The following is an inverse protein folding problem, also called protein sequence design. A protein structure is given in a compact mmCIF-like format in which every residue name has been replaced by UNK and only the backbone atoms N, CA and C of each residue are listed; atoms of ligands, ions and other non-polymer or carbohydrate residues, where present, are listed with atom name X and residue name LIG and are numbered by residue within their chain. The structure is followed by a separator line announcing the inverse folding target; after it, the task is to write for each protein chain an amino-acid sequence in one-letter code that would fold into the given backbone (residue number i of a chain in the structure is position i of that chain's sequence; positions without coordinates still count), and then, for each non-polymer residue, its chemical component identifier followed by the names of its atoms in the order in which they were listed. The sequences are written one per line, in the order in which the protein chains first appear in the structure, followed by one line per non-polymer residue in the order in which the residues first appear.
data_IF_293363080571
#
_entry.id   IF_293363080571
#
_cell.length_a   1.000
_cell.length_b   1.000
_cell.length_c   1.000
_cell.angle_alpha   90.00
_cell.angle_beta   90.00
_cell.angle_gamma   90.00
#
_symmetry.space_group_name_H-M   'P 1'
#
loop_
_entity.id
_entity.type
_entity.pdbx_description
1 polymer ?
#
# COMPACT_ATOMS: atom_id res chain seq x y z
N UNK A 1 0.73 7.82 3.62
CA UNK A 1 0.24 9.10 4.05
C UNK A 1 1.11 10.34 3.00
N UNK A 2 2.40 10.46 3.85
CA UNK A 2 3.15 11.49 3.47
C UNK A 2 3.34 12.00 1.88
N UNK A 3 3.52 10.83 1.19
CA UNK A 3 3.96 11.16 -0.29
C UNK A 3 2.96 11.37 -1.21
N UNK A 4 1.37 10.80 -0.63
CA UNK A 4 0.42 11.01 -1.07
C UNK A 4 -0.21 13.02 -0.85
N UNK A 5 -0.09 12.85 0.38
CA UNK A 5 -0.32 14.15 0.56
C UNK A 5 0.54 15.45 0.27
N UNK A 6 1.95 15.23 -0.47
CA UNK A 6 2.67 15.63 -0.94
C UNK A 6 2.39 16.41 -2.61
N UNK A 7 1.90 14.44 -3.06
CA UNK A 7 1.27 15.03 -4.26
C UNK A 7 0.05 15.62 -4.72
N UNK A 8 -0.91 14.94 -3.77
CA UNK A 8 -2.16 16.36 -3.92
C UNK A 8 -1.46 17.46 -3.71
N UNK A 9 -0.36 18.08 -3.03
CA UNK A 9 -0.29 19.34 -2.92
C UNK A 9 0.05 20.03 -4.06
N UNK A 10 1.25 18.68 -4.59
CA UNK A 10 1.86 19.49 -6.45
C UNK A 10 0.49 19.33 -6.89
N UNK A 11 -0.54 18.97 -6.90
CA UNK A 11 -1.56 18.70 -8.19
C UNK A 11 -2.77 19.73 -8.10
N UNK A 12 -2.17 20.88 -6.81
CA UNK A 12 -3.32 22.17 -6.29
C UNK A 12 -4.81 21.43 -5.46
N UNK A 13 -4.27 20.43 -4.85
CA UNK A 13 -4.89 20.30 -3.61
C UNK A 13 -5.98 18.54 -3.61
N UNK A 14 -6.49 17.95 -2.79
CA UNK A 14 -7.12 16.87 -3.00
C UNK A 14 -8.40 17.21 -3.88
N UNK A 15 -8.81 17.77 -4.28
CA UNK A 15 -10.27 18.56 -5.21
C UNK A 15 -9.52 17.99 -6.65
N UNK A 16 -8.54 17.97 -7.10
CA UNK A 16 -8.19 17.52 -8.09
C UNK A 16 -7.56 16.34 -8.09
N UNK A 17 -8.42 15.40 -7.39
CA UNK A 17 -7.87 13.95 -7.18
C UNK A 17 -8.30 13.00 -8.65
N UNK A 18 -9.16 13.52 -8.44
CA UNK A 18 -9.97 13.26 -10.00
C UNK A 18 -9.28 13.46 -11.28
N UNK A 19 -8.98 14.76 -11.50
CA UNK A 19 -8.03 15.07 -12.71
C UNK A 19 -7.64 13.80 -13.20
N UNK A 20 -8.34 14.10 -14.72
CA UNK A 20 -7.53 12.97 -15.64
C UNK A 20 -6.74 13.13 -16.14
N UNK A 21 -5.08 12.47 -16.00
CA UNK A 21 -3.74 12.20 -16.49
C UNK A 21 -3.75 12.03 -18.08
N UNK A 22 -4.64 10.79 -18.28
CA UNK A 22 -4.59 10.23 -19.99
C UNK A 22 -5.73 9.70 -20.16
N UNK A 23 -6.31 10.22 -20.98
CA UNK A 23 -7.66 9.17 -21.85
C UNK A 23 -7.34 8.20 -22.80
N UNK A 24 -7.72 6.97 -22.23
CA UNK A 24 -7.59 6.28 -23.64
C UNK A 24 -8.71 6.01 -24.40
N UNK A 25 -8.20 6.20 -25.93
CA UNK A 25 -9.32 6.56 -27.34
C UNK A 25 -9.80 5.31 -27.27
N UNK A 26 -11.59 5.67 -27.36
CA UNK A 26 -12.22 5.05 -27.91
C UNK A 26 -12.77 4.09 -26.32
N UNK A 27 -12.79 4.71 -25.42
CA UNK A 27 -13.33 3.80 -24.03
C UNK A 27 -13.34 5.19 -23.13
N UNK A 28 -14.29 4.79 -21.97
CA UNK A 28 -14.70 5.53 -21.09
C UNK A 28 -13.38 5.70 -19.72
N UNK A 29 -12.72 5.10 -19.98
CA UNK A 29 -11.97 4.58 -18.56
C UNK A 29 -10.25 5.63 -19.22
N UNK A 30 -10.12 6.04 -18.53
CA UNK A 30 -9.39 7.05 -17.66
C UNK A 30 -8.38 7.14 -16.55
N UNK A 31 -6.79 6.99 -16.90
CA UNK A 31 -5.98 7.48 -15.83
C UNK A 31 -6.11 8.63 -14.88
N UNK A 32 -6.32 8.49 -14.18
CA UNK A 32 -6.69 9.78 -12.91
C UNK A 32 -5.66 9.76 -12.11
N UNK A 33 -5.35 11.04 -11.32
CA UNK A 33 -4.12 11.18 -10.85
C UNK A 33 -4.53 10.57 -9.59
N UNK A 34 -5.99 10.17 -8.81
CA UNK A 34 -5.99 9.45 -7.66
C UNK A 34 -4.91 7.57 -7.99
N UNK A 35 -5.11 7.55 -9.20
CA UNK A 35 -4.71 5.88 -9.37
C UNK A 35 -2.84 6.27 -8.60
N UNK A 36 -2.61 7.22 -9.48
CA UNK A 36 -1.02 7.58 -9.14
C UNK A 36 -0.80 8.16 -7.71
N UNK A 37 -2.09 8.70 -7.33
CA UNK A 37 -1.42 9.21 -5.88
C UNK A 37 -1.67 7.95 -4.84
N UNK A 38 -2.40 6.63 -5.57
CA UNK A 38 -2.58 4.76 -4.85
C UNK A 38 -1.20 4.65 -5.08
N UNK A 39 -0.88 4.53 -6.24
CA UNK A 39 0.50 3.65 -6.89
C UNK A 39 1.40 4.05 -6.10
N UNK A 40 1.70 5.47 -6.48
CA UNK A 40 3.41 5.74 -5.98
C UNK A 40 3.66 5.89 -4.44
N UNK A 41 2.72 6.45 -3.87
CA UNK A 41 2.82 6.08 -2.30
C UNK A 41 2.96 5.03 -1.58
N UNK A 42 2.81 3.80 -2.31
CA UNK A 42 2.45 2.50 -2.17
C UNK A 42 3.85 2.24 -2.42
N UNK A 43 4.35 2.09 -3.86
CA UNK A 43 5.87 1.70 -3.90
C UNK A 43 6.73 2.50 -3.29
N UNK A 44 7.06 3.42 -2.72
CA UNK A 44 7.82 4.15 -1.58
C UNK A 44 7.68 3.35 -0.32
N UNK A 45 6.53 3.27 -0.01
CA UNK A 45 6.21 2.55 1.33
C UNK A 45 6.62 1.26 1.52
N UNK A 46 6.48 0.06 0.06
CA UNK A 46 6.79 -1.51 0.24
C UNK A 46 8.14 -0.97 0.30
N UNK A 47 9.06 -0.35 -0.50
CA UNK A 47 10.57 -1.00 -0.52
C UNK A 47 10.77 0.01 1.54
N UNK A 48 10.53 1.05 1.56
CA UNK A 48 10.88 1.18 2.67
C UNK A 48 10.66 0.46 3.67
N UNK A 49 9.03 0.18 4.20
CA UNK A 49 9.06 -0.92 4.70
C UNK A 49 9.59 -2.20 4.93
N UNK A 50 9.70 -2.78 3.66
CA UNK A 50 10.78 -3.71 3.58
C UNK A 50 11.93 -3.93 4.14
N UNK A 51 12.67 -2.56 3.69
CA UNK A 51 14.41 -2.25 4.34
C UNK A 51 14.20 -2.22 5.99
N UNK A 52 13.03 -1.82 6.25
CA UNK A 52 13.01 -1.67 7.62
C UNK A 52 12.68 -3.07 8.44
N UNK A 53 12.07 -3.37 8.28
CA UNK A 53 11.94 -5.07 8.57
C UNK A 53 13.29 -5.73 8.20
N UNK A 54 14.07 -5.46 7.28
CA UNK A 54 14.90 -6.27 6.89
C UNK A 54 16.26 -5.81 7.87
N UNK A 55 16.44 -4.52 8.39
CA UNK A 55 17.31 -4.16 9.12
C UNK A 55 17.04 -3.87 10.49
N UNK A 56 15.65 -4.29 10.64
CA UNK A 56 15.45 -3.99 12.36
C UNK A 56 14.57 -5.13 13.01
N UNK A 57 13.32 -5.12 12.50
CA UNK A 57 12.06 -6.09 12.68
C UNK A 57 12.29 -7.78 12.99
N UNK A 58 13.48 -8.20 11.73
CA UNK A 58 13.33 -9.48 11.29
C UNK A 58 14.77 -9.83 10.75
N UNK A 59 15.82 -8.47 11.91
CA UNK A 59 17.13 -8.44 11.50
C UNK A 59 17.65 -10.06 12.01
N UNK A 60 18.44 -10.49 11.17
CA UNK A 60 19.30 -12.32 11.51
C UNK A 60 20.41 -11.97 10.43
N UNK A 61 21.14 -12.88 11.56
CA UNK A 61 22.76 -13.21 11.03
C UNK A 61 22.65 -13.90 9.89
N UNK A 62 21.64 -14.49 9.32
CA UNK A 62 21.20 -15.63 8.14
C UNK A 62 19.97 -15.00 7.41
N UNK A 63 20.30 -13.81 6.94
CA UNK A 63 19.26 -13.24 6.23
C UNK A 63 20.04 -13.64 4.64
N UNK A 64 18.90 -13.91 3.76
CA UNK A 64 18.82 -14.28 2.49
C UNK A 64 19.47 -13.12 2.02
N UNK A 65 19.85 -13.41 -0.03
CA UNK A 65 19.89 -12.11 -0.86
C UNK A 65 18.80 -11.30 -0.70
N UNK A 66 18.73 -9.84 -0.50
CA UNK A 66 17.98 -8.74 -0.47
C UNK A 66 16.93 -9.19 -1.89
N UNK A 67 16.70 -9.66 -2.99
CA UNK A 67 16.14 -9.79 -4.08
C UNK A 67 15.12 -11.02 -4.18
N UNK A 68 15.66 -12.08 -3.17
CA UNK A 68 15.06 -13.39 -2.62
C UNK A 68 14.07 -12.96 -1.56
N UNK A 69 13.67 -12.15 -0.85
CA UNK A 69 13.32 -11.67 0.34
C UNK A 69 12.01 -10.39 -0.16
N UNK A 70 13.07 -9.31 -1.09
CA UNK A 70 11.93 -8.78 -1.56
C UNK A 70 10.94 -9.01 -2.41
N UNK A 71 11.16 -10.23 -3.49
CA UNK A 71 9.82 -10.52 -4.05
C UNK A 71 8.77 -10.77 -3.55
N UNK A 72 8.61 -11.87 -2.83
CA UNK A 72 7.59 -12.36 -2.09
C UNK A 72 7.16 -10.92 -1.10
N UNK A 73 7.44 -9.90 -0.49
CA UNK A 73 7.40 -9.00 0.58
C UNK A 73 6.81 -8.44 -0.62
N UNK A 74 7.27 -7.85 -1.46
CA UNK A 74 6.77 -6.84 -2.68
C UNK A 74 5.09 -7.43 -2.97
N UNK A 75 5.37 -9.12 -3.69
CA UNK A 75 4.03 -9.82 -3.91
C UNK A 75 2.57 -9.60 -2.73
N UNK A 76 3.31 -9.73 -1.66
CA UNK A 76 2.07 -10.08 -0.54
C UNK A 76 1.82 -8.34 -0.35
N UNK A 77 2.53 -7.31 -0.50
CA UNK A 77 2.12 -5.93 -0.31
C UNK A 77 1.63 -5.60 -1.87
N UNK A 78 1.69 -5.68 -3.28
CA UNK A 78 0.92 -5.75 -3.93
C UNK A 78 -0.70 -6.19 -3.69
N UNK A 79 -0.77 -7.34 -3.54
CA UNK A 79 -1.89 -7.58 -2.68
C UNK A 79 -2.96 -6.96 -2.13
N UNK A 80 -2.17 -6.67 -0.61
CA UNK A 80 -2.51 -5.57 -0.08
C UNK A 80 -2.97 -4.34 -0.50
N UNK A 81 -2.26 -3.62 -1.17
CA UNK A 81 -2.20 -2.23 -1.86
C UNK A 81 -3.62 -2.62 -2.85
N UNK A 82 -3.90 -3.50 -3.59
CA UNK A 82 -5.42 -3.90 -4.23
C UNK A 82 -6.66 -3.82 -3.57
N UNK A 83 -6.53 -4.73 -2.12
CA UNK A 83 -7.28 -4.54 -1.37
C UNK A 83 -7.67 -3.15 -1.22
N UNK A 84 -6.64 -2.58 -0.62
CA UNK A 84 -6.56 -1.03 -0.25
C UNK A 84 -7.46 -0.22 -1.03
N UNK A 85 -7.04 -0.35 -2.57
CA UNK A 85 -7.55 0.15 -3.99
C UNK A 85 -9.18 0.15 -3.92
N UNK A 86 -9.52 -1.13 -3.55
CA UNK A 86 -10.95 -1.86 -3.34
C UNK A 86 -11.75 -0.90 -2.09
N UNK A 87 -10.41 -0.91 -0.90
CA UNK A 87 -11.41 -0.50 -0.02
C UNK A 87 -11.75 1.31 -0.38
N UNK A 88 -10.92 1.63 -0.68
CA UNK A 88 -11.16 3.24 -1.33
C UNK A 88 -11.77 3.75 -2.18
N UNK A 89 -12.14 2.90 -3.41
CA UNK A 89 -13.26 2.59 -4.13
C UNK A 89 -14.06 3.12 -3.46
N UNK A 90 -14.71 1.37 -2.75
CA UNK A 90 -16.20 1.58 -2.09
C UNK A 90 -16.08 2.71 -1.60
N UNK A 91 -15.55 3.30 -0.27
CA UNK A 91 -15.22 4.45 0.20
C UNK A 91 -15.21 6.06 -0.30
N UNK A 92 -14.91 6.09 -1.45
CA UNK A 92 -15.11 7.27 -2.21
C UNK A 92 -16.25 7.13 -3.25
N UNK A 93 -16.98 6.21 -3.65
CA UNK A 93 -18.12 6.00 -4.87
C UNK A 93 -18.97 6.42 -4.17
N UNK A 94 -19.82 7.68 -4.77
CA UNK A 94 -21.32 7.88 -3.92
C UNK A 94 -22.22 6.75 -4.03
N UNK A 95 -22.28 5.96 -5.12
CA UNK A 95 -23.39 4.90 -4.83
C UNK A 95 -22.88 3.65 -4.12
N UNK A 96 -22.10 3.78 -3.40
CA UNK A 96 -21.41 2.63 -2.15
C UNK A 96 -22.17 3.03 -0.87
N UNK A 97 -22.74 1.89 0.22
CA UNK A 97 -23.60 1.91 1.19
C UNK A 97 -22.09 2.53 2.22
N UNK A 98 -20.72 2.31 1.90
CA UNK A 98 -20.01 2.34 2.39
C UNK A 98 -19.66 3.91 2.47
N UNK A 99 -19.48 4.76 1.75
CA UNK A 99 -19.27 5.91 1.07
C UNK A 99 -18.96 6.72 2.74
N UNK A 100 -17.83 7.50 2.48
CA UNK A 100 -17.75 8.58 3.81
C UNK A 100 -18.37 9.68 3.20
N UNK A 101 -18.92 9.90 4.54
CA UNK A 101 -20.31 10.82 4.11
C UNK A 101 -19.91 11.96 4.36
N UNK A 102 -21.05 13.32 4.12
CA UNK A 102 -20.47 14.69 4.11
C UNK A 102 -21.50 14.69 5.33
N UNK A 103 -21.25 15.82 6.13
CA UNK A 103 -20.37 16.41 6.23
C UNK A 103 -19.12 16.93 6.36
N UNK A 104 -18.62 15.34 7.21
CA UNK A 104 -17.70 14.95 7.85
C UNK A 104 -16.35 14.64 6.77
N UNK A 105 -16.45 14.46 5.76
CA UNK A 105 -15.38 14.13 4.52
C UNK A 105 -15.82 14.82 3.66
N UNK A 106 -15.07 16.04 3.48
CA UNK A 106 -15.07 16.66 2.32
C UNK A 106 -13.58 16.77 0.91
N UNK A 107 -13.75 16.83 0.13
CA UNK A 107 -12.27 17.09 -0.67
C UNK A 107 -12.23 18.55 -0.72
N UNK A 108 -13.08 19.88 0.03
CA UNK A 108 -12.93 21.36 -0.13
C UNK A 108 -12.17 21.18 1.41
N UNK A 109 -11.69 20.48 2.60
CA UNK A 109 -10.64 20.70 3.43
C UNK A 109 -10.14 19.75 3.47
N UNK A 110 -8.57 19.76 3.02
CA UNK A 110 -7.60 18.98 2.74
C UNK A 110 -7.44 17.95 4.05
N UNK A 111 -7.55 17.91 4.97
CA UNK A 111 -7.47 17.33 6.20
C UNK A 111 -8.92 16.38 6.14
N UNK A 112 -10.08 16.94 5.73
CA UNK A 112 -11.40 15.81 5.73
C UNK A 112 -11.40 15.46 4.21
N UNK A 113 -10.69 15.47 3.56
CA UNK A 113 -10.66 14.85 1.97
C UNK A 113 -10.85 13.70 2.23
N UNK A 114 -11.63 12.97 1.52
CA UNK A 114 -12.14 11.23 1.68
C UNK A 114 -10.96 10.67 0.38
N UNK A 115 -10.65 10.86 -0.34
CA UNK A 115 -9.42 11.00 -1.18
C UNK A 115 -8.00 10.41 0.69
N UNK A 116 -7.54 11.40 1.27
CA UNK A 116 -6.79 10.49 2.83
C UNK A 116 -7.66 9.83 3.29
N UNK A 117 -8.78 10.04 3.89
CA UNK A 117 -9.13 8.82 5.05
C UNK A 117 -9.23 7.53 4.80
N UNK A 118 -9.78 7.58 3.29
CA UNK A 118 -9.71 6.22 2.38
C UNK A 118 -8.63 5.71 2.48
N UNK A 119 -7.58 6.28 2.36
CA UNK A 119 -6.19 6.00 2.22
C UNK A 119 -5.79 5.22 3.78
N UNK A 120 -6.14 6.40 4.75
CA UNK A 120 -5.43 5.81 5.92
C UNK A 120 -6.36 4.83 6.83
N UNK A 121 -7.49 4.78 6.73
CA UNK A 121 -7.99 3.34 6.44
C UNK A 121 -7.91 2.44 5.89
N UNK A 122 -7.40 2.14 4.66
CA UNK A 122 -6.63 1.34 3.93
C UNK A 122 -5.78 1.08 4.39
N UNK A 123 -4.92 1.74 4.50
CA UNK A 123 -3.58 1.18 5.08
C UNK A 123 -3.58 1.05 6.94
N UNK A 124 -4.72 1.30 7.79
CA UNK A 124 -5.17 0.73 8.91
C UNK A 124 -5.39 -0.82 8.68
N UNK A 125 -5.91 -1.22 8.01
CA UNK A 125 -7.13 -2.14 7.76
C UNK A 125 -5.48 -3.53 7.05
N UNK A 126 -4.77 -2.79 5.91
CA UNK A 126 -3.93 -3.39 5.35
C UNK A 126 -2.77 -4.23 5.77
N UNK A 127 -1.94 -2.88 6.89
CA UNK A 127 -0.64 -3.08 7.20
C UNK A 127 -0.72 -3.92 8.42
N UNK A 128 -1.49 -4.60 9.22
CA UNK A 128 -1.56 -5.67 10.23
C UNK A 128 -1.22 -6.74 9.27
N UNK A 129 -2.24 -7.19 8.61
CA UNK A 129 -2.26 -8.54 7.40
C UNK A 129 -1.19 -8.54 6.75
N UNK A 130 -0.35 -7.70 5.88
CA UNK A 130 0.62 -7.84 5.44
C UNK A 130 1.86 -7.72 5.86
N UNK A 131 1.81 -7.31 7.81
CA UNK A 131 2.88 -7.53 8.67
C UNK A 131 2.69 -9.12 9.15
N UNK A 132 1.50 -9.66 9.35
CA UNK A 132 1.56 -11.00 9.37
C UNK A 132 1.84 -12.08 8.52
N UNK A 133 1.68 -11.92 7.17
CA UNK A 133 2.11 -13.04 6.26
C UNK A 133 3.47 -12.37 6.05
N UNK A 134 3.82 -11.23 5.99
CA UNK A 134 5.36 -11.66 5.97
C UNK A 134 6.14 -12.61 7.23
N UNK A 135 5.46 -11.95 8.17
CA UNK A 135 6.10 -12.60 9.37
C UNK A 135 6.01 -14.09 9.39
N UNK A 136 5.01 -14.95 8.99
CA UNK A 136 4.89 -16.55 8.71
C UNK A 136 5.09 -17.26 7.29
N UNK A 137 5.38 -16.14 6.69
CA UNK A 137 5.27 -17.16 5.28
C UNK A 137 6.96 -16.48 4.74
N UNK A 138 7.09 -14.99 4.26
CA UNK A 138 7.68 -14.38 3.57
C UNK A 138 9.39 -14.78 4.48
N UNK A 139 9.13 -14.31 5.18
CA UNK A 139 10.50 -14.85 5.94
C UNK A 139 11.06 -15.99 6.55
N UNK A 140 9.50 -16.69 6.77
CA UNK A 140 10.14 -18.04 7.49
C UNK A 140 10.41 -19.18 5.83
N UNK A 141 9.79 -19.07 4.69
CA UNK A 141 9.54 -20.00 3.87
C UNK A 141 10.83 -19.50 3.27
N UNK A 142 11.35 -18.33 2.94
CA UNK A 142 12.66 -17.59 2.16
C UNK A 142 13.70 -18.55 3.11
N UNK A 143 14.00 -18.34 5.13
CA UNK A 143 15.34 -18.69 5.27
C UNK A 143 15.30 -20.32 5.58
N UNK A 144 14.78 -21.12 4.93
CA UNK A 144 14.58 -22.41 5.21
C UNK A 144 14.69 -23.22 6.84
N UNK A 145 14.61 -24.82 6.92
CA UNK A 145 13.82 -25.77 8.05
C UNK A 145 16.17 -25.47 8.30
N UNK A 146 16.45 -25.36 9.92
CA UNK A 146 17.45 -25.53 10.25
C UNK A 146 17.98 -27.02 9.77
N UNK A 147 19.34 -27.02 9.40
CA UNK A 147 20.10 -28.66 8.77
C UNK A 147 20.04 -29.07 10.43
N UNK A 148 19.02 -30.25 10.65
CA UNK A 148 19.56 -30.72 11.69
C UNK A 148 21.08 -30.95 11.77
N UNK A 149 21.95 -30.57 12.81
CA UNK A 149 23.44 -31.03 13.12
C UNK A 149 23.03 -32.52 12.94
N UNK A 150 23.27 -33.45 12.40
CA UNK A 150 22.98 -34.71 12.14
C UNK A 150 24.46 -35.15 13.35
N UNK A 151 24.45 -35.10 14.57
CA UNK A 151 25.47 -35.70 15.58
C UNK A 151 26.12 -36.89 14.59
N UNK A 152 27.46 -36.43 14.44
CA UNK A 152 28.47 -37.67 14.19
C UNK A 152 29.97 -37.31 14.66
N UNK A 153 30.07 -38.64 15.51
CA UNK A 153 31.11 -38.83 16.79
C UNK A 153 32.44 -38.23 15.94
#
# INVERSE_FOLDING_TARGET
MAVNVLMNRINGGPENSQAVLFAFPGTPFNLRFTMVAWFVPFLVANVWNFQLNRWWTFKSHRAAGWWREFWPFFAVGSVAMLVGALLKWVMTNPASPLLLPEPYFTEAVWWRSREYWSQLIAIFLTLPINFVVNKLWTFKAVRGPQPETSGGA
#
